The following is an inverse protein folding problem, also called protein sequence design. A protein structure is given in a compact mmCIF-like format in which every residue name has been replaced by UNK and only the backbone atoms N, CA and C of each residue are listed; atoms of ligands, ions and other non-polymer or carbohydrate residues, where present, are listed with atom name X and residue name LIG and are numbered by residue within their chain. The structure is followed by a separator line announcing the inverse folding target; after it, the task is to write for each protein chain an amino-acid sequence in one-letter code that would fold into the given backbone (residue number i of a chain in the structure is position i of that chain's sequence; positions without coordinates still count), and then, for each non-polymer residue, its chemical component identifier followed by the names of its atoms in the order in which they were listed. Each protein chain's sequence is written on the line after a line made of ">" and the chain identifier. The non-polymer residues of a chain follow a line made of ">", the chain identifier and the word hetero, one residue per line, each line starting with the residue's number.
data_IF_378384420370
#
_entry.id   IF_378384420370
#
_cell.length_a   1.000
_cell.length_b   1.000
_cell.length_c   1.000
_cell.angle_alpha   90.00
_cell.angle_beta   90.00
_cell.angle_gamma   90.00
#
_symmetry.space_group_name_H-M   'P 1'
#
loop_
_entity.id
_entity.type
_entity.pdbx_description
1 polymer ?
#
# COMPACT_ATOMS: atom_id res chain seq x y z
N UNK A 1 -14.81 7.98 18.05
CA UNK A 1 -14.08 9.43 17.39
C UNK A 1 -12.99 9.66 17.95
N UNK A 2 -12.10 9.44 17.18
CA UNK A 2 -11.02 10.42 17.49
C UNK A 2 -11.08 11.60 17.37
N UNK A 3 -10.83 12.44 18.88
CA UNK A 3 -10.65 13.57 18.81
C UNK A 3 -8.98 14.36 18.51
N UNK A 4 -9.50 15.26 17.41
CA UNK A 4 -7.83 15.86 17.00
C UNK A 4 -7.92 17.28 17.75
N UNK A 5 -6.89 17.71 18.37
CA UNK A 5 -7.03 18.69 18.93
C UNK A 5 -6.04 19.76 17.99
N UNK A 6 -6.22 21.27 17.55
CA UNK A 6 -5.04 21.93 17.00
C UNK A 6 -4.51 23.09 17.99
N UNK A 7 -3.46 23.11 18.01
CA UNK A 7 -2.40 23.81 19.17
C UNK A 7 -1.65 25.08 18.37
N UNK A 8 -1.88 25.94 18.27
CA UNK A 8 -0.57 26.75 17.26
C UNK A 8 -0.04 26.97 18.84
N UNK A 9 1.36 27.04 18.44
CA UNK A 9 2.61 27.41 19.16
C UNK A 9 2.84 29.19 19.29
N UNK A 10 2.90 29.30 20.53
CA UNK A 10 3.16 30.65 20.76
C UNK A 10 4.72 31.07 21.24
N UNK A 11 5.39 30.11 22.02
CA UNK A 11 6.58 30.42 22.65
C UNK A 11 6.96 28.82 22.44
N UNK A 12 7.87 28.66 22.25
CA UNK A 12 9.45 27.97 22.59
C UNK A 12 10.38 28.14 23.77
N UNK A 13 10.36 27.47 24.70
CA UNK A 13 11.51 27.64 25.56
C UNK A 13 12.30 26.64 25.85
N UNK A 14 13.63 26.46 25.97
CA UNK A 14 14.11 25.09 25.96
C UNK A 14 13.39 24.13 25.18
N UNK A 15 13.11 22.98 26.24
CA UNK A 15 12.29 21.69 26.01
C UNK A 15 10.83 21.83 26.11
N UNK A 16 10.39 22.98 26.39
CA UNK A 16 8.66 23.28 26.62
C UNK A 16 8.27 23.89 25.22
N UNK A 17 7.07 23.85 25.10
CA UNK A 17 6.05 24.17 24.41
C UNK A 17 5.32 24.92 24.76
N UNK A 18 4.90 26.23 24.51
CA UNK A 18 3.76 26.98 25.22
C UNK A 18 2.91 27.36 23.95
N UNK A 19 1.36 26.37 23.46
CA UNK A 19 0.71 26.97 23.11
C UNK A 19 -0.77 27.04 22.86
N UNK A 20 -1.44 27.74 22.58
CA UNK A 20 -2.76 28.38 22.66
C UNK A 20 -3.93 26.77 21.82
N UNK A 21 -4.74 26.63 22.38
CA UNK A 21 -5.53 25.59 21.50
C UNK A 21 -6.35 26.64 20.42
N UNK A 22 -6.66 26.02 19.76
CA UNK A 22 -7.35 26.80 18.76
C UNK A 22 -8.88 26.34 18.47
N UNK A 23 -9.21 24.86 19.04
CA UNK A 23 -10.98 24.53 19.28
C UNK A 23 -10.73 23.28 20.54
N UNK A 24 -11.74 23.76 20.88
CA UNK A 24 -11.94 23.02 22.54
C UNK A 24 -11.85 21.61 22.09
N UNK A 25 -11.15 20.13 22.40
CA UNK A 25 -11.59 18.86 21.94
C UNK A 25 -11.22 18.12 23.49
N UNK A 26 -11.82 16.71 23.71
CA UNK A 26 -11.61 15.94 24.83
C UNK A 26 -10.97 15.03 24.42
N UNK A 27 -9.41 15.29 25.04
CA UNK A 27 -8.12 14.08 24.61
C UNK A 27 -8.66 13.25 25.52
N UNK A 28 -8.52 12.10 24.99
CA UNK A 28 -8.70 10.40 25.41
C UNK A 28 -7.75 9.51 24.69
N UNK A 29 -7.77 8.49 25.79
CA UNK A 29 -6.65 7.65 25.43
C UNK A 29 -5.39 7.92 26.13
N UNK A 30 -4.66 6.79 25.91
CA UNK A 30 -3.00 6.92 26.76
C UNK A 30 -1.89 6.69 25.16
N UNK A 31 -2.28 6.63 23.97
CA UNK A 31 -1.06 7.37 23.06
C UNK A 31 -1.87 8.37 22.30
N UNK A 32 -0.94 9.68 22.16
CA UNK A 32 -0.95 10.79 21.36
C UNK A 32 -0.43 10.37 20.46
N UNK A 33 -1.31 11.16 18.71
CA UNK A 33 -0.16 10.95 17.82
C UNK A 33 -0.08 12.62 17.66
N UNK A 34 1.58 13.42 17.75
CA UNK A 34 1.43 15.12 17.59
C UNK A 34 1.99 14.90 16.39
N UNK A 35 1.44 15.80 15.40
CA UNK A 35 2.04 16.23 14.41
C UNK A 35 2.53 17.90 13.67
N UNK A 36 3.81 17.99 13.38
CA UNK A 36 3.97 19.25 13.28
C UNK A 36 3.58 19.20 11.91
N UNK A 37 3.02 21.13 11.26
CA UNK A 37 2.41 21.25 10.25
C UNK A 37 3.78 21.68 9.42
N UNK A 38 5.24 22.01 9.96
CA UNK A 38 6.37 22.18 9.34
C UNK A 38 7.31 20.95 9.57
N UNK A 39 6.93 19.74 9.41
CA UNK A 39 7.34 18.24 9.64
C UNK A 39 8.59 18.52 10.58
N UNK A 40 8.80 17.09 11.05
CA UNK A 40 10.14 17.03 11.57
C UNK A 40 11.25 16.23 11.12
N UNK A 41 12.69 16.71 11.80
CA UNK A 41 13.75 15.88 10.99
C UNK A 41 13.92 14.52 12.08
N UNK A 42 13.19 13.67 12.15
CA UNK A 42 13.51 12.71 12.45
C UNK A 42 13.76 11.00 11.08
N UNK A 43 14.70 10.16 11.39
CA UNK A 43 15.22 8.53 10.52
C UNK A 43 13.66 8.64 10.42
N UNK A 44 13.84 7.50 9.13
CA UNK A 44 12.49 7.02 8.89
C UNK A 44 12.52 5.42 9.73
N UNK A 45 13.47 4.94 10.33
CA UNK A 45 13.80 3.93 11.34
C UNK A 45 14.51 4.61 12.71
N UNK A 46 14.07 3.83 13.85
CA UNK A 46 15.06 4.20 15.12
C UNK A 46 15.71 2.79 15.61
N UNK A 47 16.32 2.95 15.90
CA UNK A 47 16.98 2.09 16.96
C UNK A 47 16.51 1.02 17.18
N UNK A 48 15.08 1.11 18.44
CA UNK A 48 14.01 0.07 18.47
C UNK A 48 13.16 -0.76 17.52
N UNK A 49 13.03 0.02 16.22
CA UNK A 49 12.58 -0.49 14.75
C UNK A 49 13.16 -1.11 14.90
N UNK A 50 14.51 -1.17 14.53
CA UNK A 50 15.38 -2.26 14.26
C UNK A 50 15.62 -3.02 14.49
N UNK A 51 15.93 -3.48 16.43
CA UNK A 51 15.61 -4.57 17.51
C UNK A 51 14.73 -5.18 17.13
N UNK A 52 13.48 -4.67 17.25
CA UNK A 52 12.01 -4.77 17.10
C UNK A 52 11.72 -5.91 15.74
N UNK A 53 11.97 -5.41 14.75
CA UNK A 53 12.48 -5.99 13.49
C UNK A 53 13.54 -7.58 13.58
N UNK A 54 14.21 -7.38 13.86
CA UNK A 54 15.10 -8.45 14.59
C UNK A 54 14.51 -9.60 15.37
N UNK A 55 13.88 -9.09 16.33
CA UNK A 55 13.43 -10.11 16.84
C UNK A 55 12.43 -10.64 16.53
N UNK A 56 11.62 -10.02 16.35
CA UNK A 56 10.31 -10.33 15.35
C UNK A 56 10.36 -11.37 14.51
N UNK A 57 10.97 -11.01 12.82
CA UNK A 57 11.92 -11.37 12.11
C UNK A 57 12.22 -13.37 12.74
N UNK A 58 13.33 -13.05 13.56
CA UNK A 58 13.73 -14.61 14.10
C UNK A 58 12.75 -15.47 13.79
N UNK A 59 11.16 -15.57 14.50
CA UNK A 59 9.81 -16.11 14.78
C UNK A 59 9.12 -15.93 13.74
N UNK A 60 9.24 -14.88 12.87
CA UNK A 60 8.09 -14.49 11.74
C UNK A 60 8.09 -14.76 10.95
N UNK A 61 9.10 -14.28 10.07
CA UNK A 61 9.49 -14.11 8.44
C UNK A 61 8.86 -13.27 8.06
N UNK A 62 9.34 -11.78 8.70
CA UNK A 62 8.68 -10.46 7.89
C UNK A 62 8.79 -10.71 6.37
N UNK A 63 7.71 -10.62 5.51
CA UNK A 63 7.23 -10.55 4.11
C UNK A 63 7.94 -9.47 3.69
N UNK A 64 6.83 -8.36 4.35
CA UNK A 64 6.40 -6.98 4.02
C UNK A 64 7.00 -6.07 5.29
N UNK A 65 7.41 -4.76 5.00
CA UNK A 65 7.48 -3.62 5.76
C UNK A 65 6.87 -2.17 5.54
N UNK A 66 5.78 -2.32 6.57
CA UNK A 66 5.21 -0.65 6.12
C UNK A 66 6.26 0.59 6.90
N UNK A 67 6.88 0.81 6.08
CA UNK A 67 7.41 2.52 6.06
C UNK A 67 6.47 3.52 6.68
N UNK A 68 5.94 3.38 7.59
CA UNK A 68 5.50 5.08 8.48
C UNK A 68 5.81 6.37 8.31
N UNK A 69 5.02 7.24 7.47
CA UNK A 69 5.12 8.58 7.25
C UNK A 69 6.41 8.91 6.26
N UNK A 70 6.24 8.11 5.39
CA UNK A 70 7.58 8.18 4.17
C UNK A 70 7.75 9.41 3.14
N UNK A 71 8.26 9.87 3.60
CA UNK A 71 8.75 11.38 2.96
C UNK A 71 9.09 11.41 1.58
N UNK A 72 10.02 10.60 1.38
CA UNK A 72 11.18 10.84 0.07
C UNK A 72 11.13 9.24 -0.37
N UNK A 73 11.85 9.30 -1.43
CA UNK A 73 12.53 8.13 -1.69
C UNK A 73 13.96 7.53 -0.83
N UNK A 74 14.43 8.83 -0.66
CA UNK A 74 15.53 8.58 0.17
C UNK A 74 15.39 7.45 1.86
N UNK A 75 13.88 8.17 2.44
CA UNK A 75 13.52 7.34 3.41
C UNK A 75 13.54 5.89 3.15
N UNK A 76 12.71 5.52 1.56
CA UNK A 76 12.60 4.19 1.05
C UNK A 76 14.06 3.31 1.17
N UNK A 77 15.07 4.02 0.67
CA UNK A 77 16.48 3.55 0.44
C UNK A 77 17.34 3.33 1.63
N UNK A 78 16.89 4.16 2.45
CA UNK A 78 17.30 4.39 3.95
C UNK A 78 17.15 2.97 4.74
N UNK A 79 15.64 2.74 4.61
CA UNK A 79 14.65 1.45 5.35
C UNK A 79 15.34 0.22 4.42
N UNK A 80 15.74 0.23 3.39
CA UNK A 80 16.14 -1.01 2.31
C UNK A 80 17.91 -1.39 3.38
N UNK A 81 18.13 -0.44 2.89
CA UNK A 81 19.69 -0.60 3.17
C UNK A 81 19.94 -0.87 5.29
N UNK A 82 18.88 -0.26 5.82
CA UNK A 82 18.91 -1.07 7.44
C UNK A 82 18.29 -2.73 7.37
N UNK A 83 17.20 -3.20 6.39
CA UNK A 83 16.69 -4.33 6.56
C UNK A 83 17.53 -5.25 5.98
N UNK A 84 18.13 -5.00 4.96
CA UNK A 84 19.85 -5.55 4.22
C UNK A 84 20.45 -5.45 5.32
N UNK A 85 21.02 -4.79 5.36
CA UNK A 85 22.48 -4.73 6.17
C UNK A 85 22.75 -5.08 7.32
N UNK A 86 21.60 -4.14 7.92
CA UNK A 86 21.55 -4.23 9.65
C UNK A 86 20.50 -5.34 10.11
N UNK A 87 19.41 -5.41 9.64
CA UNK A 87 18.52 -6.47 10.03
C UNK A 87 18.45 -7.88 9.48
N UNK A 88 19.03 -8.11 8.56
CA UNK A 88 19.03 -9.65 8.00
C UNK A 88 17.79 -10.05 7.13
N UNK A 89 17.23 -8.89 6.33
CA UNK A 89 15.97 -8.47 6.17
C UNK A 89 15.92 -8.34 4.18
N UNK A 90 17.21 -8.38 3.40
CA UNK A 90 16.91 -8.26 1.78
C UNK A 90 15.86 -8.92 1.02
N UNK A 91 15.46 -9.69 1.42
CA UNK A 91 13.99 -10.29 0.96
C UNK A 91 12.88 -9.77 1.23
N UNK A 92 12.42 -8.59 2.07
CA UNK A 92 11.61 -7.74 3.07
C UNK A 92 11.07 -6.95 1.98
N UNK A 93 9.48 -6.80 1.22
CA UNK A 93 9.40 -5.92 0.25
C UNK A 93 9.03 -4.27 1.58
N UNK A 94 8.92 -3.68 0.63
CA UNK A 94 9.19 -2.07 1.85
C UNK A 94 7.62 -1.20 1.03
N UNK A 95 6.58 -0.91 1.46
CA UNK A 95 5.66 -0.43 1.70
C UNK A 95 5.22 0.70 1.89
N UNK A 96 6.21 1.81 1.25
CA UNK A 96 5.70 3.27 1.69
C UNK A 96 4.42 4.06 1.99
N UNK A 97 4.00 3.99 3.34
CA UNK A 97 2.25 4.56 3.97
C UNK A 97 3.02 6.53 3.27
N UNK A 98 1.92 6.42 2.70
CA UNK A 98 1.54 8.23 2.22
C UNK A 98 0.58 8.70 3.44
N UNK A 99 1.08 9.31 4.35
CA UNK A 99 0.46 9.87 5.76
C UNK A 99 0.97 11.15 5.48
N UNK A 100 1.55 12.26 4.66
CA UNK A 100 1.97 13.24 4.60
C UNK A 100 2.10 13.95 3.45
N UNK A 101 1.92 15.62 3.71
CA UNK A 101 1.92 16.62 2.24
C UNK A 101 3.20 16.47 2.02
N UNK A 102 4.43 16.11 2.42
CA UNK A 102 5.44 15.47 2.20
C UNK A 102 5.81 14.76 1.11
N UNK A 103 5.45 13.28 1.33
CA UNK A 103 5.19 11.91 0.84
C UNK A 103 4.04 12.08 -0.40
N UNK A 104 3.31 12.60 -0.15
CA UNK A 104 2.27 13.20 -1.52
C UNK A 104 2.43 14.15 -2.65
N UNK A 105 3.68 14.92 -2.33
CA UNK A 105 5.03 15.60 -3.03
C UNK A 105 5.38 15.28 -3.66
N UNK A 106 5.81 14.24 -3.19
CA UNK A 106 7.03 13.34 -3.53
C UNK A 106 7.07 11.66 -3.74
N UNK A 107 5.51 11.88 -4.24
CA UNK A 107 4.68 10.37 -4.55
C UNK A 107 5.25 9.54 -5.54
N UNK A 108 5.65 10.47 -6.88
CA UNK A 108 6.25 9.84 -8.08
C UNK A 108 7.86 9.12 -7.62
N UNK A 109 9.25 10.11 -6.95
CA UNK A 109 10.05 8.90 -6.66
C UNK A 109 9.86 7.67 -5.21
N UNK A 110 8.98 8.04 -4.50
CA UNK A 110 8.48 7.06 -3.45
C UNK A 110 8.18 5.95 -4.18
N UNK A 111 7.09 5.68 -5.31
CA UNK A 111 6.63 4.92 -5.92
C UNK A 111 7.64 4.29 -6.91
N UNK A 112 8.56 5.12 -7.54
CA UNK A 112 9.65 4.17 -8.04
C UNK A 112 10.97 3.45 -7.12
N UNK A 113 11.15 3.95 -5.70
CA UNK A 113 11.96 2.64 -4.77
C UNK A 113 11.53 2.44 -4.10
N UNK A 114 10.19 2.30 -3.71
CA UNK A 114 9.07 1.43 -2.61
C UNK A 114 9.01 0.03 -3.60
N UNK A 115 8.54 -0.88 -2.90
CA UNK A 115 7.83 -2.04 -3.64
C UNK A 115 6.42 -2.29 -3.94
N UNK A 116 5.98 -1.13 -2.93
CA UNK A 116 4.12 -1.02 -3.32
C UNK A 116 4.13 0.02 -2.08
N UNK A 117 3.24 1.06 -2.12
CA UNK A 117 2.88 1.44 -0.67
C UNK A 117 0.94 1.39 -0.60
N UNK A 118 0.87 2.43 0.92
CA UNK A 118 -0.15 2.13 1.63
C UNK A 118 -0.28 3.43 1.61
N UNK A 119 -1.73 3.73 1.27
CA UNK A 119 -2.49 5.16 1.02
C UNK A 119 -3.33 5.21 2.48
N UNK A 120 -2.44 6.19 3.87
CA UNK A 120 -3.07 6.47 4.74
C UNK A 120 -4.19 7.55 4.78
N UNK A 121 -5.30 7.48 4.99
CA UNK A 121 -6.54 8.54 4.26
C UNK A 121 -6.75 9.22 5.89
N UNK A 122 -6.58 8.12 6.93
CA UNK A 122 -6.56 8.91 8.20
C UNK A 122 -5.65 9.66 8.85
N UNK A 123 -4.64 9.22 8.40
CA UNK A 123 -3.28 10.41 8.71
C UNK A 123 -3.11 11.19 7.63
N UNK A 124 -2.87 11.47 6.43
CA UNK A 124 -3.26 12.18 5.57
C UNK A 124 -3.99 13.29 5.97
N UNK A 125 -5.43 12.51 6.11
CA UNK A 125 -6.49 13.67 6.68
C UNK A 125 -6.76 14.80 7.86
N UNK A 126 -5.18 14.76 8.37
CA UNK A 126 -5.10 15.69 9.30
C UNK A 126 -4.53 17.15 8.78
N UNK A 127 -4.13 16.58 7.66
CA UNK A 127 -3.39 17.71 7.00
C UNK A 127 -3.35 18.23 5.98
N UNK A 128 -4.31 17.29 5.41
CA UNK A 128 -5.44 17.33 4.16
C UNK A 128 -6.75 17.89 4.18
N UNK A 129 -6.97 18.92 3.35
CA UNK A 129 -8.12 19.75 3.71
C UNK A 129 -9.21 18.55 3.45
N UNK A 130 -10.70 18.44 4.43
CA UNK A 130 -11.52 17.06 3.53
C UNK A 130 -12.05 17.12 2.47
N UNK A 131 -12.01 18.59 1.87
CA UNK A 131 -12.97 18.38 0.25
C UNK A 131 -11.37 17.89 -0.66
N UNK A 132 -9.92 17.75 -0.35
CA UNK A 132 -8.88 17.34 -0.96
C UNK A 132 -8.94 15.98 -1.19
N UNK A 133 -9.97 15.13 -0.11
CA UNK A 133 -9.24 13.69 0.42
C UNK A 133 -9.05 12.88 -0.93
N UNK A 134 -10.37 13.06 -2.07
CA UNK A 134 -10.39 12.41 -2.82
C UNK A 134 -9.72 12.62 -3.96
N UNK A 135 -9.24 14.00 -4.00
CA UNK A 135 -7.80 13.97 -5.07
C UNK A 135 -6.74 13.44 -4.59
N UNK A 136 -6.32 13.28 -3.68
CA UNK A 136 -5.30 13.04 -3.48
C UNK A 136 -5.34 11.01 -3.43
N UNK A 137 -6.58 10.81 -3.24
CA UNK A 137 -7.45 9.64 -3.46
C UNK A 137 -6.58 8.80 -5.00
N UNK A 138 -7.67 9.47 -5.93
CA UNK A 138 -7.62 9.28 -7.53
C UNK A 138 -5.72 9.32 -7.85
N UNK A 139 -5.05 10.41 -7.10
CA UNK A 139 -3.43 10.37 -7.52
C UNK A 139 -2.87 9.36 -6.86
N UNK A 140 -2.77 8.83 -5.55
CA UNK A 140 -2.11 7.97 -5.62
C UNK A 140 -2.67 6.32 -6.01
N UNK A 141 -3.56 6.45 -6.09
CA UNK A 141 -4.10 5.00 -6.68
C UNK A 141 -4.12 5.28 -8.42
N UNK A 142 -3.97 6.16 -8.74
CA UNK A 142 -3.25 6.46 -10.29
C UNK A 142 -1.77 5.69 -10.35
N UNK A 143 -0.90 7.06 -9.76
CA UNK A 143 0.04 6.82 -9.99
C UNK A 143 0.93 5.18 -9.74
N UNK A 144 0.22 4.55 -8.40
CA UNK A 144 0.53 3.40 -8.34
C UNK A 144 0.40 2.50 -9.48
N UNK A 145 -1.41 2.47 -10.38
CA UNK A 145 -1.87 2.05 -11.14
C UNK A 145 -0.85 1.76 -12.13
N UNK A 146 -0.30 2.98 -12.37
CA UNK A 146 0.44 3.24 -13.63
C UNK A 146 2.19 2.16 -13.66
N UNK A 147 2.20 2.32 -12.29
CA UNK A 147 3.62 1.89 -12.33
C UNK A 147 3.81 0.30 -11.67
N UNK A 148 2.02 -0.15 -11.66
CA UNK A 148 2.08 -1.56 -11.53
C UNK A 148 2.30 -1.33 -10.25
N UNK A 149 2.63 -0.82 -9.26
CA UNK A 149 2.95 -0.90 -8.22
C UNK A 149 1.99 -1.30 -7.46
N UNK A 150 1.87 -2.45 -6.23
CA UNK A 150 0.35 -2.63 -5.40
C UNK A 150 0.02 -1.35 -4.53
N UNK A 151 -0.77 -1.23 -4.30
CA UNK A 151 -1.67 -0.19 -3.71
C UNK A 151 -2.56 -0.49 -2.43
N UNK A 152 -2.14 -0.63 -1.09
CA UNK A 152 -3.26 -0.55 -0.37
C UNK A 152 -3.61 0.84 0.57
N UNK A 153 -5.35 0.56 1.03
CA UNK A 153 -5.45 1.65 1.34
C UNK A 153 -6.21 1.00 2.99
N UNK A 154 -6.31 2.14 3.78
CA UNK A 154 -6.47 1.89 5.24
C UNK A 154 -8.12 3.03 5.53
N UNK A 155 -8.63 2.42 6.84
CA UNK A 155 -9.72 3.44 7.56
C UNK A 155 -11.14 3.16 6.45
N UNK A 156 -11.69 2.20 6.55
CA UNK A 156 -12.56 1.84 5.86
C UNK A 156 -14.14 1.78 6.62
N UNK A 157 -14.43 0.85 7.59
CA UNK A 157 -15.29 1.10 8.15
C UNK A 157 -15.42 1.42 9.67
N UNK A 158 -14.91 2.61 10.29
CA UNK A 158 -14.52 2.82 11.61
C UNK A 158 -16.07 2.51 12.81
N UNK A 159 -17.05 2.66 12.09
CA UNK A 159 -18.34 2.57 12.67
C UNK A 159 -18.03 0.99 12.84
N UNK A 160 -17.66 0.24 12.56
CA UNK A 160 -17.56 -1.67 12.54
C UNK A 160 -17.04 -1.94 14.02
N UNK A 161 -16.40 -0.54 14.40
CA UNK A 161 -15.59 -1.05 15.88
C UNK A 161 -17.06 -1.56 16.80
N UNK A 162 -17.68 -0.44 17.06
CA UNK A 162 -19.04 -0.74 17.86
C UNK A 162 -20.14 -1.10 17.27
N UNK A 163 -20.65 -1.38 15.98
CA UNK A 163 -21.46 -1.46 15.17
C UNK A 163 -21.54 -2.48 14.09
N UNK A 164 -22.26 -3.66 14.01
CA UNK A 164 -22.17 -4.71 13.47
C UNK A 164 -22.79 -4.31 12.55
N UNK A 165 -22.38 -3.31 11.24
CA UNK A 165 -22.88 -3.01 9.71
C UNK A 165 -21.94 -1.61 9.96
N UNK A 166 -20.97 -1.40 8.92
CA UNK A 166 -20.97 -0.21 8.56
C UNK A 166 -22.13 0.51 7.89
N UNK A 167 -22.06 2.11 8.25
CA UNK A 167 -22.59 3.35 7.70
C UNK A 167 -22.87 2.71 5.69
N UNK A 168 -24.04 3.67 5.38
CA UNK A 168 -24.23 3.65 3.54
C UNK A 168 -22.90 4.40 2.83
N UNK A 169 -22.20 5.25 3.63
CA UNK A 169 -21.09 6.12 3.40
C UNK A 169 -19.78 5.38 3.56
N UNK A 170 -19.37 4.47 4.19
CA UNK A 170 -18.35 3.65 4.63
C UNK A 170 -18.34 2.33 3.08
N UNK A 171 -19.76 1.87 3.35
CA UNK A 171 -19.80 0.82 2.21
C UNK A 171 -19.67 0.84 0.86
N UNK A 172 -20.06 2.79 0.46
CA UNK A 172 -19.84 2.65 -0.52
C UNK A 172 -18.46 3.48 -0.84
N UNK A 173 -17.90 3.69 -0.28
CA UNK A 173 -16.16 4.86 -0.30
C UNK A 173 -16.02 3.19 -0.37
N UNK A 174 -15.85 2.14 0.33
CA UNK A 174 -15.03 0.57 0.19
C UNK A 174 -15.09 0.51 -0.90
N UNK A 175 -16.58 0.96 -1.87
CA UNK A 175 -16.59 0.16 -3.08
C UNK A 175 -15.71 1.51 -4.25
N UNK A 176 -15.72 2.28 -3.97
CA UNK A 176 -15.24 3.10 -4.53
C UNK A 176 -13.57 3.08 -4.58
N UNK A 177 -13.22 2.40 -3.12
CA UNK A 177 -12.00 2.06 -3.62
C UNK A 177 -11.58 1.08 -4.50
N UNK A 178 -11.97 -0.12 -4.75
CA UNK A 178 -11.73 -0.89 -5.47
C UNK A 178 -12.17 -0.27 -6.86
N UNK A 179 -13.49 0.23 -7.21
CA UNK A 179 -13.51 0.97 -8.88
C UNK A 179 -12.70 2.09 -8.90
N UNK A 180 -11.64 2.48 -8.00
CA UNK A 180 -10.58 3.24 -8.27
C UNK A 180 -9.59 2.60 -8.52
N UNK A 181 -9.31 1.56 -8.50
CA UNK A 181 -8.48 0.59 -8.39
C UNK A 181 -7.15 0.21 -7.71
N UNK A 182 -7.38 0.20 -6.58
CA UNK A 182 -7.11 0.17 -5.12
C UNK A 182 -6.44 -1.62 -5.27
N UNK A 183 -5.35 -2.33 -4.81
CA UNK A 183 -5.19 -3.52 -5.03
C UNK A 183 -5.50 -4.53 -3.75
N UNK A 184 -5.64 -3.56 -2.73
CA UNK A 184 -6.56 -4.19 -1.69
C UNK A 184 -6.28 -3.28 -0.41
N UNK A 185 -7.39 -3.60 0.88
CA UNK A 185 -7.52 -3.03 1.89
C UNK A 185 -7.27 -3.46 3.14
N UNK A 186 -6.91 -2.96 4.08
CA UNK A 186 -6.08 -3.20 5.41
C UNK A 186 -7.75 -2.61 6.29
N UNK A 187 -8.22 -3.32 7.29
CA UNK A 187 -8.48 -3.44 8.69
C UNK A 187 -7.72 -2.83 9.27
N UNK A 188 -8.05 -1.65 10.45
CA UNK A 188 -7.51 -1.02 11.48
C UNK A 188 -7.85 -1.51 12.82
N UNK A 189 -8.18 -0.89 13.14
CA UNK A 189 -8.82 -0.85 14.13
C UNK A 189 -10.41 -1.73 14.57
N UNK A 190 -11.13 -1.83 13.53
CA UNK A 190 -12.31 -2.59 13.10
C UNK A 190 -11.57 -3.94 13.50
N UNK A 191 -10.55 -4.30 13.33
CA UNK A 191 -10.27 -6.12 13.64
C UNK A 191 -9.73 -6.11 14.76
N UNK A 192 -8.75 -5.06 15.46
CA UNK A 192 -7.73 -4.84 16.29
C UNK A 192 -8.31 -5.04 17.34
N UNK A 193 -9.51 -3.82 17.54
CA UNK A 193 -10.62 -3.71 18.96
C UNK A 193 -11.38 -3.45 18.76
N UNK A 194 -12.23 -3.76 17.55
CA UNK A 194 -14.03 -3.96 17.46
C UNK A 194 -14.45 -5.26 17.68
N UNK A 195 -15.83 -5.33 18.36
CA UNK A 195 -17.03 -5.77 18.92
C UNK A 195 -16.71 -7.12 18.05
N UNK A 196 -16.45 -6.65 16.44
CA UNK A 196 -17.63 -7.28 15.69
C UNK A 196 -16.50 -7.63 14.24
N UNK A 197 -15.29 -8.41 14.32
CA UNK A 197 -14.08 -8.06 13.64
C UNK A 197 -14.28 -8.82 12.12
N UNK A 198 -14.98 -10.40 12.72
CA UNK A 198 -15.26 -11.36 11.66
C UNK A 198 -16.57 -10.47 10.62
N UNK A 199 -17.30 -10.01 11.10
CA UNK A 199 -18.28 -9.45 10.31
C UNK A 199 -17.70 -8.24 9.78
N UNK A 200 -16.90 -7.33 10.48
CA UNK A 200 -16.26 -6.27 9.33
C UNK A 200 -15.69 -7.07 8.15
N UNK A 201 -15.09 -8.33 8.20
CA UNK A 201 -14.03 -8.79 7.36
C UNK A 201 -14.90 -8.75 5.96
N UNK A 202 -15.97 -9.67 6.36
CA UNK A 202 -16.98 -10.68 5.48
C UNK A 202 -17.68 -9.50 4.72
N UNK A 203 -18.10 -8.30 6.19
CA UNK A 203 -18.54 -7.24 4.57
C UNK A 203 -18.33 -6.43 3.88
N UNK A 204 -16.61 -6.09 4.30
CA UNK A 204 -15.84 -5.58 3.29
C UNK A 204 -15.73 -6.39 2.12
N UNK A 205 -15.24 -7.82 2.08
CA UNK A 205 -15.27 -8.76 1.52
C UNK A 205 -16.16 -8.81 0.45
N UNK A 206 -17.61 -8.50 0.87
CA UNK A 206 -18.78 -8.73 -0.37
C UNK A 206 -19.10 -7.74 -0.99
N UNK A 207 -18.98 -6.14 -0.06
CA UNK A 207 -18.78 -5.19 -1.03
C UNK A 207 -17.69 -5.05 -2.09
N UNK A 208 -16.31 -5.83 -1.55
CA UNK A 208 -15.57 -5.80 -3.13
C UNK A 208 -15.78 -6.63 -3.83
N UNK A 209 -15.99 -7.83 -3.59
CA UNK A 209 -16.39 -8.91 -4.77
C UNK A 209 -17.98 -8.12 -5.41
N UNK A 210 -18.96 -7.55 -4.76
CA UNK A 210 -19.71 -6.63 -5.68
C UNK A 210 -19.38 -5.62 -6.56
N UNK A 211 -18.30 -4.67 -5.80
CA UNK A 211 -17.47 -3.54 -7.10
C UNK A 211 -16.77 -4.53 -7.76
N UNK A 212 -15.98 -5.18 -7.92
CA UNK A 212 -15.09 -6.24 -8.60
C UNK A 212 -15.93 -6.54 -10.09
N UNK A 213 -16.68 -6.85 -10.20
CA UNK A 213 -18.13 -6.93 -11.27
C UNK A 213 -18.21 -5.89 -11.80
N UNK A 214 -17.89 -4.47 -11.38
CA UNK A 214 -18.70 -3.30 -12.32
C UNK A 214 -17.14 -2.24 -12.88
N UNK A 215 -15.64 -3.15 -12.29
CA UNK A 215 -14.75 -3.23 -12.88
C UNK A 215 -14.48 -2.88 -14.27
N UNK A 216 -14.44 -1.65 -15.16
CA UNK A 216 -14.16 -1.65 -16.75
C UNK A 216 -12.62 -1.99 -16.53
N UNK A 217 -12.46 -3.41 -17.27
CA UNK A 217 -10.97 -3.55 -17.25
C UNK A 217 -10.05 -2.93 -18.51
N UNK A 218 -11.60 -2.96 -19.67
CA UNK A 218 -11.17 -2.82 -20.92
C UNK A 218 -10.50 -1.45 -20.90
N UNK A 219 -11.22 -0.13 -20.62
CA UNK A 219 -11.38 1.28 -20.08
C UNK A 219 -9.89 1.60 -19.32
N UNK A 220 -9.49 0.45 -18.42
CA UNK A 220 -8.10 0.15 -17.26
C UNK A 220 -6.85 0.17 -18.30
N UNK A 221 -7.16 -1.29 -18.85
CA UNK A 221 -6.32 -1.50 -20.10
C UNK A 221 -5.93 -0.16 -20.97
N UNK A 222 -6.84 0.22 -21.45
CA UNK A 222 -6.53 1.55 -22.78
C UNK A 222 -5.81 2.70 -22.23
N UNK A 223 -6.37 2.86 -20.90
CA UNK A 223 -5.63 4.28 -20.23
C UNK A 223 -4.62 3.59 -19.87
N UNK A 224 -3.90 2.54 -19.14
CA UNK A 224 -2.38 2.31 -19.35
C UNK A 224 -1.52 2.02 -20.11
N UNK A 225 -2.45 1.62 -21.43
CA UNK A 225 -1.42 1.74 -22.91
C UNK A 225 -1.39 3.01 -23.23
N UNK A 226 -1.95 3.78 -23.42
CA UNK A 226 -2.20 5.17 -23.69
C UNK A 226 -0.71 5.94 -23.16
N UNK A 227 -0.74 5.50 -21.89
CA UNK A 227 0.60 6.56 -21.10
C UNK A 227 1.61 5.18 -20.86
N UNK A 228 1.47 4.11 -20.96
CA UNK A 228 2.55 3.47 -21.51
C UNK A 228 3.52 3.57 -22.75
N UNK A 229 2.79 3.50 -23.42
CA UNK A 229 3.05 2.99 -24.99
C UNK A 229 2.98 4.25 -26.35
N UNK A 230 3.22 5.64 -25.85
CA UNK A 230 2.66 6.56 -27.17
C UNK A 230 3.28 7.81 -26.76
N UNK A 231 3.16 8.83 -25.73
CA UNK A 231 3.50 10.23 -25.53
C UNK A 231 4.53 10.34 -25.43
N UNK A 232 5.34 9.48 -25.08
CA UNK A 232 6.60 10.03 -23.94
C UNK A 232 7.70 9.06 -25.58
N UNK A 233 7.86 8.28 -26.16
CA UNK A 233 8.20 7.47 -26.76
C UNK A 233 8.77 6.22 -26.55
N UNK A 234 8.78 6.20 -25.03
CA UNK A 234 9.29 4.99 -24.18
C UNK A 234 9.00 3.57 -25.20
N UNK A 235 9.81 2.71 -25.24
CA UNK A 235 8.97 1.31 -25.58
C UNK A 235 8.62 0.61 -24.36
N UNK A 236 8.22 -0.58 -24.51
CA UNK A 236 7.92 -0.97 -23.49
C UNK A 236 8.74 -2.07 -22.96
N UNK A 237 8.71 -2.76 -22.53
CA UNK A 237 10.00 -4.10 -22.36
C UNK A 237 9.52 -5.44 -22.85
N UNK A 238 10.44 -6.19 -23.25
CA UNK A 238 9.90 -7.55 -23.61
C UNK A 238 8.68 -8.37 -22.85
N UNK A 239 9.40 -8.11 -21.17
CA UNK A 239 8.19 -8.89 -20.31
C UNK A 239 6.43 -7.70 -20.42
N UNK A 240 6.86 -6.63 -20.24
CA UNK A 240 5.40 -5.85 -20.10
C UNK A 240 4.68 -5.83 -21.61
N UNK A 241 5.42 -5.70 -22.80
CA UNK A 241 4.82 -6.03 -24.27
C UNK A 241 3.67 -7.66 -24.01
N UNK A 242 4.57 -8.60 -23.27
CA UNK A 242 4.19 -9.72 -23.29
C UNK A 242 2.92 -10.11 -22.57
N UNK A 243 2.72 -9.11 -21.38
CA UNK A 243 1.59 -9.26 -20.57
C UNK A 243 0.90 -8.89 -20.78
N UNK A 244 1.24 -7.18 -21.36
CA UNK A 244 -0.07 -6.67 -21.78
C UNK A 244 -1.04 -7.45 -22.91
N UNK A 245 -0.05 -7.97 -23.90
CA UNK A 245 -0.58 -8.83 -24.95
C UNK A 245 -1.86 -10.05 -24.73
N UNK A 246 -0.71 -10.46 -23.76
CA UNK A 246 -1.46 -11.73 -22.90
C UNK A 246 -2.90 -11.30 -22.14
N UNK A 247 -2.97 -10.16 -21.59
CA UNK A 247 -4.46 -9.65 -21.25
C UNK A 247 -5.07 -9.06 -21.72
N UNK A 248 -4.56 -8.26 -23.24
CA UNK A 248 -5.61 -7.94 -24.73
C UNK A 248 -6.33 -9.44 -25.22
N UNK A 249 -5.44 -10.63 -25.17
CA UNK A 249 -5.98 -11.80 -25.94
C UNK A 249 -7.38 -12.26 -24.99
N UNK A 250 -7.39 -12.02 -23.46
CA UNK A 250 -8.23 -12.86 -22.75
C UNK A 250 -9.38 -12.24 -23.36
N UNK A 251 -10.03 -10.67 -23.40
CA UNK A 251 -11.01 -10.38 -23.94
C UNK A 251 -11.32 -10.56 -25.94
N UNK A 252 -10.30 -11.02 -26.39
CA UNK A 252 -10.46 -11.08 -27.69
C UNK A 252 -11.17 -12.80 -27.91
N UNK A 253 -10.07 -13.46 -26.91
CA UNK A 253 -10.44 -14.94 -27.05
C UNK A 253 -11.95 -15.73 -25.66
N UNK A 254 -12.20 -14.38 -25.17
CA UNK A 254 -13.14 -14.48 -24.06
C UNK A 254 -12.55 -15.78 -23.14
N UNK A 255 -11.43 -15.56 -22.95
CA UNK A 255 -11.19 -16.14 -21.58
C UNK A 255 -11.14 -16.44 -20.30
N UNK A 256 -10.66 -17.01 -19.57
CA UNK A 256 -12.02 -17.51 -18.00
C UNK A 256 -10.73 -17.42 -17.13
N UNK A 257 -9.69 -17.45 -17.47
CA UNK A 257 -8.46 -17.77 -16.41
C UNK A 257 -6.83 -17.16 -17.07
N UNK A 258 -5.91 -16.50 -16.47
CA UNK A 258 -4.71 -16.52 -16.99
C UNK A 258 -4.00 -17.45 -16.23
N UNK A 259 -2.92 -18.34 -16.75
CA UNK A 259 -1.99 -19.38 -15.59
C UNK A 259 -0.71 -18.50 -16.39
N UNK A 260 0.02 -18.24 -15.29
CA UNK A 260 1.24 -17.27 -15.66
C UNK A 260 2.51 -18.30 -14.59
N UNK A 261 3.64 -18.47 -15.44
CA UNK A 261 4.62 -19.43 -14.73
C UNK A 261 5.65 -18.24 -14.52
N UNK A 262 5.99 -18.13 -12.97
CA UNK A 262 6.76 -17.42 -12.40
C UNK A 262 8.00 -17.53 -11.33
N UNK A 263 8.59 -17.18 -11.79
CA UNK A 263 9.97 -17.82 -10.62
C UNK A 263 10.24 -16.29 -8.96
N UNK A 264 9.68 -15.12 -9.64
CA UNK A 264 9.78 -13.97 -8.75
C UNK A 264 8.48 -13.46 -8.34
N UNK A 265 7.35 -13.54 -9.08
CA UNK A 265 6.43 -13.35 -9.02
C UNK A 265 6.35 -11.48 -10.04
N UNK A 266 7.21 -11.61 -10.69
CA UNK A 266 7.54 -10.28 -11.42
C UNK A 266 6.56 -10.31 -12.71
N UNK A 267 6.21 -11.54 -13.03
CA UNK A 267 5.41 -11.55 -14.61
C UNK A 267 4.11 -11.53 -14.05
N UNK A 268 3.47 -11.93 -12.88
CA UNK A 268 2.35 -11.79 -12.59
C UNK A 268 1.51 -10.19 -12.37
N UNK A 269 2.55 -9.81 -10.98
CA UNK A 269 2.57 -8.40 -11.58
C UNK A 269 2.61 -7.52 -12.75
N UNK A 270 3.32 -7.86 -13.34
CA UNK A 270 2.93 -7.17 -14.88
C UNK A 270 1.64 -7.58 -15.36
N UNK A 271 1.39 -8.83 -15.57
CA UNK A 271 -0.25 -9.13 -16.11
C UNK A 271 -1.06 -8.30 -15.11
N UNK A 272 -1.42 -8.22 -13.80
CA UNK A 272 -2.07 -7.43 -12.89
C UNK A 272 -2.06 -5.86 -12.96
N UNK A 273 -0.93 -5.59 -13.60
CA UNK A 273 -1.09 -3.78 -13.66
C UNK A 273 -2.32 -3.65 -14.97
N UNK A 274 -2.52 -4.08 -15.75
CA UNK A 274 -3.47 -4.41 -16.71
C UNK A 274 -4.87 -4.55 -16.30
N UNK A 275 -4.76 -5.36 -15.20
CA UNK A 275 -6.25 -5.60 -14.79
C UNK A 275 -6.94 -6.34 -15.71
N UNK A 276 -6.36 -7.56 -15.84
CA UNK A 276 -7.58 -8.17 -16.34
C UNK A 276 -9.23 -8.47 -15.94
N UNK A 277 -9.99 -8.62 -16.57
CA UNK A 277 -11.08 -9.24 -15.98
C UNK A 277 -11.42 -10.52 -15.43
N UNK A 278 -10.46 -11.55 -15.37
CA UNK A 278 -10.32 -12.61 -15.12
C UNK A 278 -9.68 -12.85 -13.78
N UNK A 279 -9.51 -14.16 -13.12
CA UNK A 279 -8.27 -14.41 -12.49
C UNK A 279 -7.29 -14.41 -13.04
N UNK A 280 -6.18 -14.45 -12.36
CA UNK A 280 -4.94 -14.67 -12.33
C UNK A 280 -4.19 -15.97 -11.47
N UNK A 281 -3.83 -17.36 -12.29
CA UNK A 281 -2.85 -17.54 -11.10
C UNK A 281 -1.67 -17.90 -11.54
N UNK A 282 -0.91 -17.60 -10.49
CA UNK A 282 0.69 -17.93 -10.80
C UNK A 282 1.14 -18.95 -9.98
N UNK A 283 1.56 -19.98 -11.12
CA UNK A 283 2.40 -20.53 -10.70
C UNK A 283 3.94 -20.41 -10.67
N UNK A 284 4.43 -20.61 -9.23
CA UNK A 284 5.69 -20.45 -8.86
C UNK A 284 6.55 -21.58 -9.05
N UNK A 285 7.67 -21.16 -9.64
CA UNK A 285 8.33 -22.48 -10.19
C UNK A 285 10.11 -22.23 -9.30
N UNK A 286 10.49 -22.61 -8.73
CA UNK A 286 11.19 -22.48 -7.36
C UNK A 286 12.80 -22.71 -8.22
N UNK A 287 13.42 -21.55 -7.94
CA UNK A 287 15.38 -21.68 -8.26
C UNK A 287 16.19 -23.03 -8.11
N UNK A 288 16.32 -23.81 -8.11
CA UNK A 288 17.42 -24.67 -7.56
C UNK A 288 18.77 -24.34 -8.16
N UNK A 289 19.76 -23.80 -6.51
CA UNK A 289 20.79 -23.88 -7.11
C UNK A 289 21.76 -24.82 -5.92
N UNK A 290 22.83 -24.46 -7.41
CA UNK A 290 24.13 -25.63 -6.62
C UNK A 290 25.47 -24.87 -5.49
N UNK A 291 25.24 -24.98 -4.20
CA UNK A 291 25.93 -24.31 -3.51
C UNK A 291 27.25 -25.46 -3.06
N UNK A 292 28.54 -25.25 -3.69
CA UNK A 292 29.80 -25.87 -3.52
C UNK A 292 29.59 -27.54 -3.04
N UNK A 293 28.94 -28.42 -3.53
CA UNK A 293 29.04 -29.93 -3.31
C UNK A 293 26.99 -29.70 -3.71
N UNK A 294 27.13 -31.32 -3.31
CA UNK A 294 25.53 -32.08 -4.45
C UNK A 294 24.51 -31.82 -3.07
N UNK A 295 24.09 -30.51 -2.96
CA UNK A 295 23.00 -30.01 -1.78
C UNK A 295 22.54 -28.94 -2.94
N UNK A 296 20.86 -29.35 -3.49
CA UNK A 296 20.55 -28.53 -4.00
C UNK A 296 19.53 -27.37 -2.90
N UNK A 297 19.78 -26.35 -3.05
CA UNK A 297 18.48 -25.53 -2.17
C UNK A 297 17.77 -24.68 -3.27
N UNK A 298 15.87 -24.70 -2.93
CA UNK A 298 15.17 -24.01 -3.30
C UNK A 298 15.24 -23.10 -2.95
N UNK A 299 15.24 -21.89 -4.23
CA UNK A 299 15.16 -20.33 -3.58
C UNK A 299 13.85 -20.08 -4.11
N UNK A 300 12.96 -18.45 -4.02
CA UNK A 300 12.24 -17.59 -4.21
C UNK A 300 10.59 -18.02 -4.05
N UNK A 301 10.79 -18.84 -2.89
CA UNK A 301 9.70 -19.00 -1.76
C UNK A 301 8.94 -17.71 -0.92
N UNK A 302 9.41 -16.84 -0.43
CA UNK A 302 9.58 -15.46 0.06
C UNK A 302 8.73 -14.84 -1.11
N UNK A 303 9.89 -14.47 -2.43
CA UNK A 303 9.43 -13.52 -3.77
C UNK A 303 8.00 -14.38 -4.35
N UNK A 304 7.82 -15.63 -3.96
CA UNK A 304 6.39 -16.14 -4.87
C UNK A 304 5.54 -15.45 -3.51
N UNK A 305 5.30 -15.71 -2.20
CA UNK A 305 4.11 -14.93 -1.45
C UNK A 305 4.37 -13.57 -1.70
N UNK A 306 5.20 -13.04 -2.21
CA UNK A 306 5.00 -11.25 -2.49
C UNK A 306 4.67 -11.42 -3.60
N UNK A 307 4.20 -12.49 -4.97
CA UNK A 307 3.49 -12.31 -5.65
C UNK A 307 1.92 -11.59 -5.54
N UNK A 308 1.92 -10.16 -5.04
CA UNK A 308 0.72 -9.39 -5.22
C UNK A 308 0.24 -9.03 -6.37
#
# INVERSE_FOLDING_TARGET
>A
MRSTVTLRVESVVDETLTCVVEKSAALDGQLLTVQFDNGYERDALTEDDIQLLKHFHAVNKIEFVGLSFCRSAADVAFCRDILANTAGLDETQVFAKIESIAGLRNLDEILDAADGVVFSRGNLGVQLAPEKTILAQHMVLGAANLRGKPVFTTRLCDSMVAAPRPTRAEATDVANLVLNGADGVILGQETFRGLYPVECATTVMSICGQAEMHVNSHHHYQKVMEQAGGYDGRRLDNRESLASTAVRAVEKLNAKLIVCFTGTGETARELAKYKPGVPIIAVVLPRLTCTDGIKWRGTGDMKARQGL
#
